data_IF_271496297013
#
_entry.id   IF_271496297013
#
_cell.length_a   1.000
_cell.length_b   1.000
_cell.length_c   1.000
_cell.angle_alpha   90.00
_cell.angle_beta   90.00
_cell.angle_gamma   90.00
#
_symmetry.space_group_name_H-M   'P 1'
#
loop_
_entity.id
_entity.type
_entity.pdbx_description
1 polymer ?
#
# COMPACT_ATOMS: atom_id res chain seq x y z
N UNK A 1 14.13 17.18 6.49
CA UNK A 1 12.71 16.13 7.28
C UNK A 1 12.49 15.11 6.50
N UNK A 2 12.59 13.95 6.80
CA UNK A 2 12.72 12.57 5.48
C UNK A 2 10.93 12.25 5.72
N UNK A 3 9.89 12.82 7.06
CA UNK A 3 8.89 12.51 7.02
C UNK A 3 8.24 13.05 6.48
N UNK A 4 8.25 14.64 5.27
CA UNK A 4 7.19 14.93 4.92
C UNK A 4 7.56 14.73 2.98
N UNK A 5 8.02 13.82 3.25
CA UNK A 5 8.16 12.95 1.11
C UNK A 5 6.25 12.70 1.01
N UNK A 6 5.78 12.94 -0.38
CA UNK A 6 4.80 12.19 -0.49
C UNK A 6 4.40 10.91 0.12
N UNK A 7 3.22 11.06 0.66
CA UNK A 7 3.41 9.42 0.82
C UNK A 7 1.64 9.23 0.86
N UNK A 8 1.36 7.60 0.68
CA UNK A 8 0.04 7.19 0.80
C UNK A 8 -0.47 6.33 1.66
N UNK A 9 -1.56 5.94 1.90
CA UNK A 9 -1.60 5.14 3.02
C UNK A 9 -2.67 3.81 1.92
N UNK A 10 -1.71 3.48 1.45
CA UNK A 10 -1.98 1.82 0.58
C UNK A 10 -1.05 1.06 0.59
N UNK A 11 -1.63 0.23 -0.48
CA UNK A 11 -0.45 -1.30 -0.69
C UNK A 11 -0.38 -1.16 -2.56
N UNK A 12 0.60 -1.75 -2.78
CA UNK A 12 0.82 -1.83 -4.01
C UNK A 12 0.54 -3.99 -4.56
N UNK A 13 -0.25 -3.95 -4.85
CA UNK A 13 -0.52 -5.39 -4.94
C UNK A 13 -0.51 -5.96 -6.55
N UNK A 14 0.18 -7.23 -6.29
CA UNK A 14 0.34 -7.70 -8.08
C UNK A 14 -0.87 -8.74 -8.06
N UNK A 15 -1.66 -8.80 -9.02
CA UNK A 15 -2.60 -10.01 -8.74
C UNK A 15 -2.19 -10.46 -10.55
N UNK A 16 -3.04 -11.86 -10.48
CA UNK A 16 -2.78 -12.11 -11.85
C UNK A 16 -4.29 -12.55 -12.25
N UNK A 17 -5.23 -12.03 -13.36
CA UNK A 17 -5.94 -12.40 -13.99
C UNK A 17 -6.41 -13.16 -15.43
N UNK A 18 -6.99 -14.49 -16.02
CA UNK A 18 -7.42 -14.96 -16.70
C UNK A 18 -7.80 -13.40 -18.19
N UNK A 19 -7.41 -13.43 -19.15
CA UNK A 19 -7.45 -12.22 -20.15
C UNK A 19 -8.90 -12.98 -20.96
N UNK A 20 -9.43 -11.75 -21.45
CA UNK A 20 -11.02 -12.11 -22.43
C UNK A 20 -10.55 -12.42 -23.34
N UNK A 21 -9.34 -12.54 -23.74
CA UNK A 21 -9.21 -13.47 -25.25
C UNK A 21 -9.26 -14.78 -25.04
N UNK A 22 -10.07 -15.91 -26.12
CA UNK A 22 -10.45 -16.93 -25.96
C UNK A 22 -9.24 -17.80 -26.46
N UNK A 23 -8.90 -18.88 -26.35
CA UNK A 23 -8.16 -19.87 -26.55
C UNK A 23 -6.20 -18.56 -26.28
N UNK A 24 -6.43 -18.27 -25.53
CA UNK A 24 -5.15 -17.41 -25.09
C UNK A 24 -4.11 -18.59 -24.25
N UNK A 25 -2.94 -18.68 -24.68
CA UNK A 25 -2.03 -19.47 -24.30
C UNK A 25 -1.41 -19.29 -23.12
N UNK A 26 -0.61 -18.36 -22.38
CA UNK A 26 -0.39 -17.90 -21.46
C UNK A 26 -1.49 -17.93 -20.05
N UNK A 27 -3.10 -17.98 -20.65
CA UNK A 27 -4.21 -18.31 -19.56
C UNK A 27 -4.35 -19.67 -19.56
N UNK A 28 -4.20 -20.53 -20.38
CA UNK A 28 -4.45 -22.28 -20.96
C UNK A 28 -3.60 -22.86 -19.93
N UNK A 29 -1.98 -22.35 -20.05
CA UNK A 29 -0.94 -22.47 -18.88
C UNK A 29 -1.24 -22.38 -17.97
N UNK A 30 -2.11 -21.67 -17.33
CA UNK A 30 -1.93 -21.30 -16.05
C UNK A 30 -1.04 -19.43 -15.24
N UNK A 31 -0.87 -19.38 -16.14
CA UNK A 31 0.30 -18.31 -16.10
C UNK A 31 0.02 -16.89 -15.50
N UNK A 32 -1.63 -17.04 -16.42
CA UNK A 32 -2.47 -15.53 -16.13
C UNK A 32 -1.74 -14.21 -16.59
N UNK A 33 -2.73 -13.29 -16.49
CA UNK A 33 -1.91 -11.96 -16.72
C UNK A 33 -1.77 -10.84 -15.80
N UNK A 34 -0.61 -10.47 -16.10
CA UNK A 34 -0.54 -9.12 -14.48
C UNK A 34 -1.76 -8.21 -14.48
N UNK A 35 -1.97 -7.99 -13.00
CA UNK A 35 -2.83 -6.89 -13.14
C UNK A 35 -2.60 -6.20 -11.76
N UNK A 36 -1.71 -5.41 -11.62
CA UNK A 36 -1.06 -4.33 -10.77
C UNK A 36 -2.37 -3.75 -10.00
N UNK A 37 -2.38 -3.11 -8.79
CA UNK A 37 -3.16 -3.34 -8.30
C UNK A 37 -2.80 -2.06 -6.90
N UNK A 38 -3.67 -0.73 -6.50
CA UNK A 38 -3.27 -0.12 -5.83
C UNK A 38 -4.57 -0.55 -4.40
N UNK A 39 -4.52 -0.90 -3.05
CA UNK A 39 -5.50 -1.14 -2.63
C UNK A 39 -5.44 0.00 -1.14
N UNK A 40 -6.48 0.49 -0.68
CA UNK A 40 -6.76 1.97 0.42
C UNK A 40 -7.48 1.20 0.87
N UNK A 41 -7.53 1.43 2.53
CA UNK A 41 -8.70 1.52 3.24
C UNK A 41 -9.41 2.56 2.53
N UNK A 42 -10.88 2.93 2.73
CA UNK A 42 -11.80 4.14 2.64
C UNK A 42 -12.65 3.83 3.39
N UNK A 43 -12.75 4.04 4.64
CA UNK A 43 -14.38 4.03 5.19
C UNK A 43 -14.51 2.65 6.07
N UNK A 44 -12.45 2.14 6.60
CA UNK A 44 -12.62 0.92 7.24
C UNK A 44 -12.97 0.13 5.97
N UNK A 45 -12.88 0.26 4.74
CA UNK A 45 -13.52 -0.87 3.84
C UNK A 45 -12.34 -0.63 2.49
N UNK A 46 -11.66 -1.76 2.29
CA UNK A 46 -10.76 -2.02 0.98
C UNK A 46 -11.00 -2.05 -0.45
N UNK A 47 -10.38 -0.37 -0.58
CA UNK A 47 -11.06 -0.42 -2.20
C UNK A 47 -9.96 -0.79 -2.85
N UNK A 48 -10.06 -0.84 -4.30
CA UNK A 48 -8.88 -1.68 -5.18
C UNK A 48 -9.01 -0.72 -5.97
N UNK A 49 -7.86 -0.03 -6.75
CA UNK A 49 -7.90 0.86 -7.63
C UNK A 49 -6.88 0.40 -8.86
N UNK A 50 -7.48 -0.23 -9.88
CA UNK A 50 -6.36 -0.43 -10.98
C UNK A 50 -5.10 0.82 -11.16
N UNK A 51 -3.87 -0.03 -11.20
CA UNK A 51 -2.32 0.57 -11.09
C UNK A 51 -1.93 0.82 -12.87
N UNK A 52 -1.70 1.28 -13.73
CA UNK A 52 -1.14 1.65 -14.32
C UNK A 52 0.18 1.69 -14.55
N UNK A 53 1.09 1.03 -15.42
CA UNK A 53 2.66 -0.01 -15.05
C UNK A 53 3.33 0.96 -15.36
N UNK A 54 3.04 2.69 -15.66
CA UNK A 54 3.97 3.41 -15.27
C UNK A 54 3.96 4.02 -13.69
N UNK A 55 3.10 3.86 -13.14
CA UNK A 55 2.65 4.49 -11.64
C UNK A 55 3.34 3.53 -10.82
N UNK A 56 4.02 1.95 -11.13
CA UNK A 56 4.16 1.15 -10.12
C UNK A 56 5.10 1.19 -9.29
N UNK A 57 6.26 2.32 -9.70
CA UNK A 57 7.25 2.78 -8.89
C UNK A 57 7.10 3.58 -8.01
N UNK A 58 6.42 4.45 -8.69
CA UNK A 58 5.82 6.01 -7.63
C UNK A 58 5.32 5.26 -6.36
N UNK A 59 3.85 4.45 -6.92
CA UNK A 59 3.12 4.39 -5.98
C UNK A 59 3.72 3.22 -4.88
N UNK A 60 4.86 2.40 -5.26
CA UNK A 60 5.42 1.56 -4.63
C UNK A 60 6.57 2.45 -3.15
N UNK A 61 7.34 3.31 -3.91
CA UNK A 61 7.69 4.62 -3.46
C UNK A 61 7.20 5.44 -2.42
N UNK A 62 5.69 6.00 -2.82
CA UNK A 62 4.68 6.43 -1.68
C UNK A 62 4.29 5.89 -0.79
N UNK A 63 4.17 4.19 -1.29
CA UNK A 63 3.68 3.46 -0.01
C UNK A 63 4.31 2.97 1.29
N UNK A 64 5.97 3.13 0.44
CA UNK A 64 7.07 3.04 1.35
C UNK A 64 7.21 4.20 2.54
N UNK A 65 7.26 5.56 2.20
CA UNK A 65 7.17 6.69 2.75
C UNK A 65 6.12 6.50 3.66
N UNK A 66 4.71 6.12 3.57
CA UNK A 66 3.85 6.11 4.06
C UNK A 66 4.38 5.25 5.27
N UNK A 67 5.08 4.17 4.84
CA UNK A 67 5.43 2.98 6.09
C UNK A 67 6.17 3.81 7.25
N UNK A 68 7.00 4.37 6.36
CA UNK A 68 8.55 5.29 7.67
C UNK A 68 7.68 6.36 8.56
N UNK A 69 6.96 7.05 7.53
CA UNK A 69 6.25 8.15 8.32
C UNK A 69 5.04 7.65 9.61
N UNK A 70 4.63 6.76 9.30
CA UNK A 70 4.01 5.97 10.27
C UNK A 70 4.63 5.52 11.63
N UNK A 71 5.64 4.78 10.93
CA UNK A 71 6.36 4.47 12.09
C UNK A 71 7.00 5.78 13.27
N UNK A 72 7.22 6.60 12.71
CA UNK A 72 7.77 7.72 13.71
C UNK A 72 6.89 8.25 14.05
N UNK A 73 5.81 8.10 13.83
CA UNK A 73 4.39 8.64 14.72
C UNK A 73 3.87 7.59 15.34
N UNK A 74 3.88 6.70 15.20
CA UNK A 74 3.80 5.68 16.55
C UNK A 74 4.81 5.93 17.40
N UNK A 75 6.35 5.73 17.16
CA UNK A 75 6.86 5.88 18.22
C UNK A 75 6.54 6.62 19.22
N UNK A 76 6.58 8.20 18.54
CA UNK A 76 6.19 9.62 19.37
C UNK A 76 5.04 9.40 20.13
N UNK A 77 4.12 8.88 19.56
CA UNK A 77 2.64 8.27 20.16
C UNK A 77 3.03 7.55 21.87
N UNK A 78 3.97 6.80 21.61
CA UNK A 78 4.14 5.79 22.46
C UNK A 78 4.69 6.61 23.50
N UNK A 79 5.93 7.60 23.23
CA UNK A 79 6.65 8.50 24.29
C UNK A 79 6.15 9.23 25.11
N UNK A 80 4.97 9.89 24.28
CA UNK A 80 3.74 11.24 25.24
C UNK A 80 2.90 10.00 25.79
N UNK A 81 2.74 9.00 25.21
CA UNK A 81 1.51 8.17 26.18
C UNK A 81 2.11 7.81 27.54
N UNK A 82 3.46 7.31 27.45
CA UNK A 82 3.97 6.99 28.52
C UNK A 82 4.21 8.28 29.43
N UNK A 83 4.88 9.38 28.73
CA UNK A 83 5.27 10.51 29.70
C UNK A 83 3.96 11.37 30.47
N UNK A 84 2.64 10.81 29.54
CA UNK A 84 1.42 11.27 30.12
C UNK A 84 1.09 10.81 31.43
N UNK A 85 0.95 8.59 31.26
CA UNK A 85 0.72 8.08 31.87
C UNK A 85 1.83 8.29 33.65
N UNK A 86 2.81 8.37 33.24
CA UNK A 86 3.87 8.72 34.33
C UNK A 86 3.58 9.46 35.22
N UNK A 87 2.52 10.62 34.99
CA UNK A 87 1.86 12.00 35.78
C UNK A 87 1.42 11.63 36.82
N UNK A 88 0.47 10.25 36.52
CA UNK A 88 -0.22 9.67 37.77
C UNK A 88 0.47 9.19 39.21
N UNK A 89 0.81 9.07 38.75
CA UNK A 89 1.99 8.72 39.76
C UNK A 89 2.08 9.48 40.75
#
# INVERSE_FOLDING_TARGET
LEFCRPFIRASVVITRKPCIRKGCRACREGRKHISPLLTASVKGKPKNRYLPVKLIAEARRRTENYRKTKRVLEQMSGLWLEELLSRKK
#
